data_IF_820996938599
#
_entry.id   IF_820996938599
#
_cell.length_a   1.000
_cell.length_b   1.000
_cell.length_c   1.000
_cell.angle_alpha   90.00
_cell.angle_beta   90.00
_cell.angle_gamma   90.00
#
_symmetry.space_group_name_H-M   'P 1'
#
loop_
_entity.id
_entity.type
_entity.pdbx_description
1 polymer ?
#
# COMPACT_ATOMS: atom_id res chain seq x y z
N UNK A 1 -49.24 5.44 -27.60
CA UNK A 1 -48.16 5.54 -27.72
C UNK A 1 -47.72 5.83 -26.37
N UNK A 2 -47.10 5.08 -25.72
CA UNK A 2 -46.59 4.43 -24.27
C UNK A 2 -45.12 5.19 -23.94
N UNK A 3 -45.05 5.78 -23.08
CA UNK A 3 -43.88 6.45 -22.72
C UNK A 3 -43.02 6.44 -21.02
N UNK A 4 -42.56 4.84 -21.37
CA UNK A 4 -42.06 4.33 -20.02
C UNK A 4 -41.47 5.57 -19.13
N UNK A 5 -41.70 4.77 -17.67
CA UNK A 5 -41.16 5.22 -16.48
C UNK A 5 -39.65 4.29 -16.54
N UNK A 6 -38.16 5.56 -16.17
CA UNK A 6 -37.11 5.19 -15.97
C UNK A 6 -37.46 4.54 -14.40
N UNK A 7 -37.10 3.30 -14.07
CA UNK A 7 -36.99 3.18 -12.84
C UNK A 7 -35.52 3.23 -12.42
N UNK A 8 -34.99 3.36 -11.76
CA UNK A 8 -33.83 4.03 -10.91
C UNK A 8 -33.31 2.29 -10.20
N UNK A 9 -32.14 1.99 -10.32
CA UNK A 9 -31.85 0.77 -9.90
C UNK A 9 -31.33 0.29 -8.48
N UNK A 10 -31.73 -0.06 -7.38
CA UNK A 10 -31.47 0.25 -6.26
C UNK A 10 -30.27 -0.19 -5.91
N UNK A 11 -29.57 0.65 -4.96
CA UNK A 11 -28.11 0.07 -4.15
C UNK A 11 -28.77 -1.02 -3.22
N UNK A 12 -27.75 -1.95 -3.42
CA UNK A 12 -27.59 -3.48 -2.12
C UNK A 12 -26.54 -3.41 -2.05
N UNK A 13 -25.94 -3.52 -0.83
CA UNK A 13 -25.12 -4.08 0.32
C UNK A 13 -25.66 -5.95 0.39
N UNK A 14 -24.86 -7.12 0.62
CA UNK A 14 -23.35 -7.45 0.96
C UNK A 14 -23.10 -8.28 0.64
N UNK A 15 -21.86 -8.97 0.39
CA UNK A 15 -21.44 -10.12 0.62
C UNK A 15 -19.84 -10.23 1.30
N UNK A 16 -20.71 -10.12 3.15
CA UNK A 16 -19.13 -10.67 3.59
C UNK A 16 -18.83 -11.65 4.07
N UNK A 17 -17.69 -12.35 3.91
CA UNK A 17 -16.83 -13.64 4.88
C UNK A 17 -16.40 -14.62 3.29
N UNK A 18 -15.32 -14.71 3.71
CA UNK A 18 -14.43 -15.26 4.82
C UNK A 18 -13.15 -14.61 5.62
N UNK A 19 -13.07 -14.55 7.25
CA UNK A 19 -11.79 -14.59 7.95
C UNK A 19 -10.66 -15.57 7.41
N UNK A 20 -9.31 -14.53 8.40
CA UNK A 20 -9.25 -15.07 9.49
C UNK A 20 -8.17 -13.90 9.77
N UNK A 21 -8.40 -13.43 10.73
CA UNK A 21 -8.34 -12.65 12.21
C UNK A 21 -6.58 -12.61 12.36
N UNK A 22 -5.99 -11.48 12.27
CA UNK A 22 -5.66 -11.29 14.15
C UNK A 22 -5.06 -9.72 14.16
N UNK A 23 -5.47 -9.73 15.65
CA UNK A 23 -6.31 -8.38 15.89
C UNK A 23 -5.54 -7.40 16.30
N UNK A 24 -5.52 -5.95 16.34
CA UNK A 24 -5.06 -4.61 16.86
C UNK A 24 -4.13 -3.82 15.98
N UNK A 25 -4.94 -3.59 14.96
CA UNK A 25 -4.33 -2.10 14.89
C UNK A 25 -3.74 -1.35 13.48
N UNK A 26 -4.78 -0.93 12.82
CA UNK A 26 -4.92 0.13 11.78
C UNK A 26 -4.93 -0.23 10.20
N UNK A 27 -5.80 0.25 9.60
CA UNK A 27 -6.44 -0.41 8.21
C UNK A 27 -5.18 0.54 7.20
N UNK A 28 -4.01 -0.11 6.85
CA UNK A 28 -2.96 0.47 6.18
C UNK A 28 -2.73 -0.32 4.85
N UNK A 29 -2.68 0.23 3.70
CA UNK A 29 -2.62 -0.30 2.51
C UNK A 29 -1.35 -1.14 2.44
N UNK A 30 -0.79 -2.52 2.02
CA UNK A 30 -0.10 -3.33 1.58
C UNK A 30 0.05 -2.82 0.12
N UNK A 31 1.25 -2.74 -0.71
CA UNK A 31 1.84 -2.41 -1.98
C UNK A 31 2.96 -2.69 -2.05
N UNK A 32 2.97 -3.46 -3.57
CA UNK A 32 4.51 -3.73 -4.16
C UNK A 32 5.00 -2.26 -4.58
N UNK A 33 6.33 -2.53 -4.47
CA UNK A 33 7.17 -1.24 -5.22
C UNK A 33 8.52 -1.55 -5.68
N UNK A 34 9.13 -1.14 -6.54
CA UNK A 34 11.06 -1.52 -6.56
C UNK A 34 11.40 -0.09 -6.02
N UNK A 35 12.68 0.08 -5.48
CA UNK A 35 13.20 1.31 -4.95
C UNK A 35 14.08 1.21 -6.26
N UNK A 36 13.88 2.78 -6.37
CA UNK A 36 14.61 3.42 -7.20
C UNK A 36 16.28 4.00 -6.95
N UNK A 37 15.99 4.71 -5.56
CA UNK A 37 17.16 5.60 -5.42
C UNK A 37 17.26 5.65 -3.95
N UNK A 38 18.37 5.26 -3.27
CA UNK A 38 18.58 6.03 -2.05
C UNK A 38 18.70 7.46 -1.41
N UNK A 39 18.33 8.11 -0.33
CA UNK A 39 18.09 9.72 -0.24
C UNK A 39 19.16 9.53 1.18
N UNK A 40 20.03 10.61 1.56
CA UNK A 40 21.15 10.27 2.67
C UNK A 40 19.81 10.14 3.89
N UNK A 41 18.81 11.17 4.19
CA UNK A 41 17.60 11.07 5.29
C UNK A 41 17.57 9.31 5.61
N UNK A 42 18.07 8.45 4.86
CA UNK A 42 17.64 6.96 5.08
C UNK A 42 16.16 6.82 5.10
N UNK A 43 15.38 7.74 3.34
CA UNK A 43 14.22 7.56 2.76
C UNK A 43 14.73 7.08 1.57
N UNK A 44 14.15 6.05 1.19
CA UNK A 44 14.46 5.94 -0.18
C UNK A 44 13.01 5.63 -0.66
N UNK A 45 13.93 6.34 -2.54
CA UNK A 45 12.59 6.39 -3.39
C UNK A 45 12.24 5.55 -4.00
N UNK A 46 10.73 5.04 -3.95
CA UNK A 46 10.26 3.75 -4.00
C UNK A 46 9.23 4.11 -5.16
N UNK A 47 9.41 3.29 -6.50
CA UNK A 47 8.68 3.85 -7.59
C UNK A 47 7.43 2.34 -7.22
N UNK A 48 5.98 2.80 -6.84
CA UNK A 48 4.93 1.75 -7.06
C UNK A 48 4.45 0.83 -8.23
N UNK A 49 3.95 0.11 -8.60
CA UNK A 49 3.41 -0.83 -9.94
C UNK A 49 2.65 0.22 -10.47
N UNK A 50 2.17 1.03 -10.00
CA UNK A 50 1.16 2.28 -10.19
C UNK A 50 1.79 3.32 -11.08
N UNK A 51 3.19 2.98 -10.99
CA UNK A 51 4.08 4.52 -12.04
C UNK A 51 4.16 5.52 -11.05
N UNK A 52 3.52 5.58 -9.67
CA UNK A 52 3.96 5.95 -8.64
C UNK A 52 5.06 6.43 -7.74
N UNK A 53 5.64 7.35 -7.29
CA UNK A 53 6.63 7.78 -7.25
C UNK A 53 6.54 8.22 -5.50
N UNK A 54 6.58 7.11 -4.31
CA UNK A 54 6.80 7.86 -3.13
C UNK A 54 7.80 7.62 -2.10
N UNK A 55 8.07 8.29 -1.04
CA UNK A 55 8.90 8.18 -0.01
C UNK A 55 8.65 7.33 0.98
N UNK A 56 9.63 6.29 1.30
CA UNK A 56 9.32 5.30 2.00
C UNK A 56 10.55 5.34 3.06
N UNK A 57 10.24 5.26 4.24
CA UNK A 57 11.01 4.60 5.32
C UNK A 57 11.61 3.26 5.38
N UNK A 58 12.24 2.62 5.92
CA UNK A 58 12.37 1.25 6.59
C UNK A 58 11.53 1.24 7.98
N UNK A 59 11.48 0.22 8.18
CA UNK A 59 9.90 -0.45 9.98
C UNK A 59 11.40 -0.28 10.70
N UNK A 60 10.86 -0.45 11.82
CA UNK A 60 11.74 -0.81 12.89
C UNK A 60 12.43 -1.90 12.69
N UNK A 61 11.50 -3.18 12.51
CA UNK A 61 11.97 -4.28 12.41
C UNK A 61 12.79 -4.76 11.29
N UNK A 62 13.32 -4.08 9.99
CA UNK A 62 13.94 -3.54 9.10
C UNK A 62 15.29 -3.32 10.12
N UNK A 63 15.06 -2.42 10.65
CA UNK A 63 16.70 -1.51 11.14
C UNK A 63 17.26 -2.37 11.74
N UNK A 64 16.22 -3.25 12.77
CA UNK A 64 16.54 -4.13 13.77
C UNK A 64 17.97 -5.32 13.33
N UNK A 65 17.34 -5.77 12.00
CA UNK A 65 18.03 -6.80 11.06
C UNK A 65 18.89 -6.59 10.22
N UNK A 66 19.29 -5.17 10.10
CA UNK A 66 20.26 -4.77 9.64
C UNK A 66 20.03 -4.76 8.18
N UNK A 67 18.99 -5.20 7.46
CA UNK A 67 18.35 -4.80 6.45
C UNK A 67 19.17 -3.74 5.46
N UNK A 68 19.66 -3.72 4.08
CA UNK A 68 20.40 -3.01 3.25
C UNK A 68 19.34 -2.83 2.24
N UNK A 69 19.35 -2.08 1.47
CA UNK A 69 18.29 -2.08 0.14
C UNK A 69 19.23 -1.17 -1.02
N UNK A 70 19.14 -1.80 -2.05
CA UNK A 70 19.77 -1.15 -2.89
C UNK A 70 18.51 -0.94 -3.92
N UNK A 71 19.06 0.08 -5.05
CA UNK A 71 18.38 0.51 -6.36
C UNK A 71 18.29 -0.82 -6.87
N UNK A 72 16.81 -0.98 -7.46
CA UNK A 72 16.41 -2.19 -8.20
C UNK A 72 15.60 -3.22 -7.25
N UNK A 73 15.85 -3.18 -5.55
CA UNK A 73 15.56 -4.44 -4.61
C UNK A 73 13.94 -4.35 -4.63
N UNK A 74 12.92 -5.19 -5.02
CA UNK A 74 11.64 -5.33 -4.96
C UNK A 74 11.18 -5.42 -3.45
N UNK A 75 10.50 -4.44 -2.73
CA UNK A 75 9.85 -4.40 -1.68
C UNK A 75 8.40 -3.97 -1.28
N UNK A 76 7.97 -4.78 -0.26
CA UNK A 76 6.33 -4.90 0.30
C UNK A 76 6.63 -2.99 1.24
N UNK A 77 5.86 -2.91 0.83
CA UNK A 77 5.13 -1.58 1.88
C UNK A 77 3.85 -0.88 1.88
N UNK A 78 4.02 -0.24 3.01
CA UNK A 78 2.59 -0.24 3.66
C UNK A 78 2.59 1.18 3.85
N UNK A 79 1.22 1.99 3.55
CA UNK A 79 1.14 3.29 3.22
C UNK A 79 -0.24 3.25 4.43
N UNK A 80 -0.63 4.67 4.71
CA UNK A 80 -2.28 4.84 5.05
C UNK A 80 -3.00 4.90 4.10
N UNK A 81 -4.25 4.39 3.97
CA UNK A 81 -5.58 5.08 3.39
C UNK A 81 -5.36 6.64 3.40
N UNK A 82 -4.84 7.61 3.96
CA UNK A 82 -4.86 9.56 4.19
C UNK A 82 -3.90 9.39 3.54
N UNK A 83 -2.84 8.86 3.39
CA UNK A 83 -1.78 9.81 2.86
C UNK A 83 -0.63 8.60 1.93
N UNK A 84 -1.15 8.87 0.24
CA UNK A 84 -0.66 7.83 -0.72
C UNK A 84 1.19 8.30 -1.02
N UNK A 85 1.23 9.18 -0.19
CA UNK A 85 2.91 9.58 -0.94
C UNK A 85 3.87 9.55 0.57
N UNK A 86 3.62 8.87 1.33
CA UNK A 86 4.62 8.27 2.19
C UNK A 86 4.28 6.79 2.68
N UNK A 87 5.41 6.26 3.02
CA UNK A 87 5.20 4.40 3.10
C UNK A 87 6.17 3.98 4.25
N UNK A 88 6.02 3.03 4.58
CA UNK A 88 6.52 2.05 5.17
C UNK A 88 7.34 0.78 4.84
N UNK A 89 8.48 0.62 4.53
CA UNK A 89 9.05 -0.84 3.95
C UNK A 89 9.02 -1.97 5.00
N UNK A 90 8.01 -2.82 4.94
CA UNK A 90 7.98 -3.98 6.07
C UNK A 90 8.97 -5.15 5.36
N UNK A 91 8.82 -5.48 4.20
CA UNK A 91 9.61 -6.41 3.47
C UNK A 91 10.22 -6.73 2.30
N UNK A 92 11.43 -7.24 2.02
CA UNK A 92 12.34 -7.24 0.74
C UNK A 92 12.24 -8.32 0.59
N UNK A 93 11.96 -8.78 -0.45
CA UNK A 93 11.97 -9.82 -1.71
C UNK A 93 13.29 -10.19 -1.48
#
# INVERSE_FOLDING_TARGET
MIKAPQEIPKQNKSLTDLSQSKSSKKGFLEVMGTVEELLPSAMFKVRLENDHEILAHLSGKMRMNRIRLLPGDRVRIEMSPYDLTKGRIIYRH
#
